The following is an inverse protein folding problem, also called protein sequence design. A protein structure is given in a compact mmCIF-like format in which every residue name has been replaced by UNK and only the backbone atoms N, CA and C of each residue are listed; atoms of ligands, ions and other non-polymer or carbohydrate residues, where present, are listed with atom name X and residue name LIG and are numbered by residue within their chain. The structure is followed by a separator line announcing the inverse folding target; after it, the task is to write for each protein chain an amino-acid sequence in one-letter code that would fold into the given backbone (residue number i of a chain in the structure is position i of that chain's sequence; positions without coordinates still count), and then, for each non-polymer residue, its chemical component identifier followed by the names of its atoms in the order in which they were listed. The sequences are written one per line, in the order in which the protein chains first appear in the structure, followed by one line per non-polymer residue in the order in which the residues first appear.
data_IF_156149739364
#
_entry.id   IF_156149739364
#
_cell.length_a   1.000
_cell.length_b   1.000
_cell.length_c   1.000
_cell.angle_alpha   90.00
_cell.angle_beta   90.00
_cell.angle_gamma   90.00
#
_symmetry.space_group_name_H-M   'P 1'
#
loop_
_entity.id
_entity.type
_entity.pdbx_description
1 polymer ?
#
# COMPACT_ATOMS: atom_id res chain seq x y z
N UNK A 1 6.69 20.86 15.36
CA UNK A 1 5.49 20.14 14.46
C UNK A 1 5.61 20.36 13.27
N UNK A 2 5.41 19.42 12.07
CA UNK A 2 5.23 19.63 10.56
C UNK A 2 3.77 19.01 9.88
N UNK A 3 3.69 19.80 9.11
CA UNK A 3 2.52 19.30 8.55
C UNK A 3 2.83 18.64 6.92
N UNK A 4 1.76 18.02 6.36
CA UNK A 4 2.36 17.43 4.95
C UNK A 4 0.67 17.51 4.49
N UNK A 5 0.69 18.62 3.63
CA UNK A 5 -1.03 18.76 3.48
C UNK A 5 -0.33 18.64 1.54
N UNK A 6 -1.59 17.73 1.52
CA UNK A 6 -1.70 17.31 -0.13
C UNK A 6 -3.35 16.44 -1.17
N UNK A 7 -3.80 15.28 0.54
CA UNK A 7 -4.50 14.88 -0.23
C UNK A 7 -6.07 15.40 0.01
N UNK A 8 -6.52 14.68 -1.17
CA UNK A 8 -7.81 15.08 -1.09
C UNK A 8 -9.22 14.42 -0.49
N UNK A 9 -8.73 13.56 0.61
CA UNK A 9 -10.03 13.13 1.15
C UNK A 9 -8.79 12.33 2.39
N UNK A 10 -9.77 11.57 3.18
CA UNK A 10 -9.19 10.79 4.27
C UNK A 10 -8.36 10.10 4.00
N UNK A 11 -7.00 10.32 5.31
CA UNK A 11 -5.73 9.77 5.21
C UNK A 11 -6.12 8.13 6.08
N UNK A 12 -5.96 7.21 5.26
CA UNK A 12 -6.02 5.74 6.36
C UNK A 12 -4.85 5.56 6.63
N UNK A 13 -3.67 5.50 6.40
CA UNK A 13 -2.48 4.91 6.10
C UNK A 13 -1.73 5.64 6.03
N UNK A 14 -0.51 5.89 7.12
CA UNK A 14 0.64 6.36 6.47
C UNK A 14 2.13 5.60 7.17
N UNK A 15 2.91 5.13 6.33
CA UNK A 15 4.23 4.48 6.75
C UNK A 15 5.81 5.45 6.28
N UNK A 16 6.39 4.82 7.01
CA UNK A 16 7.71 5.23 6.74
C UNK A 16 9.19 4.09 6.38
N UNK A 17 9.85 5.00 5.51
CA UNK A 17 10.86 3.84 5.08
C UNK A 17 11.91 2.90 5.62
N UNK A 18 12.51 1.92 5.44
CA UNK A 18 13.18 1.15 6.35
C UNK A 18 14.13 2.30 6.73
N UNK A 19 15.23 3.01 6.28
CA UNK A 19 15.97 4.05 6.28
C UNK A 19 15.77 5.39 7.00
N UNK A 20 14.30 5.55 7.01
CA UNK A 20 13.73 6.18 7.61
C UNK A 20 13.86 7.73 6.56
N UNK A 21 14.20 7.95 5.28
CA UNK A 21 14.10 8.98 4.58
C UNK A 21 12.80 9.43 3.93
N UNK A 22 12.04 8.47 4.18
CA UNK A 22 10.71 8.84 3.41
C UNK A 22 9.74 8.67 4.16
N UNK A 23 8.66 8.95 3.88
CA UNK A 23 7.02 9.09 4.40
C UNK A 23 6.07 8.79 3.02
N UNK A 24 5.51 7.34 3.33
CA UNK A 24 4.24 6.89 2.77
C UNK A 24 2.76 7.70 3.08
N UNK A 25 1.68 8.35 2.42
CA UNK A 25 0.61 8.24 3.03
C UNK A 25 -0.35 7.68 1.54
N UNK A 26 -1.42 7.45 2.37
CA UNK A 26 -2.87 6.88 1.58
C UNK A 26 -3.96 6.74 2.17
N UNK A 27 -5.55 6.93 1.66
CA UNK A 27 -6.65 6.88 1.67
C UNK A 27 -7.40 7.15 0.89
N UNK A 28 -8.76 7.98 1.14
CA UNK A 28 -9.98 7.91 0.47
C UNK A 28 -9.52 8.48 -0.90
N UNK A 29 -8.76 8.98 -1.39
CA UNK A 29 -8.78 9.96 -2.81
C UNK A 29 -7.81 8.63 -3.88
N UNK A 30 -7.48 7.32 -3.05
CA UNK A 30 -7.28 6.76 -4.01
C UNK A 30 -5.70 7.02 -4.70
N UNK A 31 -5.03 8.05 -3.92
CA UNK A 31 -3.77 8.32 -4.24
C UNK A 31 -2.96 8.01 -3.14
N UNK A 32 -1.47 7.40 -3.45
CA UNK A 32 -0.24 7.04 -2.39
C UNK A 32 0.35 8.82 -2.71
N UNK A 33 0.49 9.19 -1.98
CA UNK A 33 1.14 10.19 -1.66
C UNK A 33 3.10 10.05 -1.23
N UNK A 34 4.34 10.15 -1.61
CA UNK A 34 5.59 9.91 -0.92
C UNK A 34 6.28 11.59 -0.99
N UNK A 35 6.58 11.40 0.51
CA UNK A 35 7.06 12.43 1.15
C UNK A 35 8.45 12.44 1.87
N UNK A 36 9.67 13.55 1.45
CA UNK A 36 10.88 13.15 2.50
C UNK A 36 10.76 13.91 3.74
N UNK A 37 11.29 13.43 3.99
CA UNK A 37 11.26 13.49 6.04
C UNK A 37 12.10 14.56 6.33
N UNK A 38 13.28 14.51 5.73
CA UNK A 38 14.19 15.68 5.74
C UNK A 38 13.83 17.12 5.68
N UNK A 39 13.01 17.88 4.91
CA UNK A 39 12.14 18.88 4.51
C UNK A 39 11.08 19.10 4.27
N UNK A 40 10.47 17.86 4.83
CA UNK A 40 8.76 17.34 4.26
C UNK A 40 8.92 17.69 3.00
N UNK A 41 9.24 18.05 2.12
CA UNK A 41 8.72 18.25 1.02
C UNK A 41 7.86 17.03 0.34
N UNK A 42 7.16 17.09 -0.69
CA UNK A 42 6.11 16.37 -1.69
C UNK A 42 6.89 15.75 -2.19
N UNK A 43 7.55 13.99 -2.75
CA UNK A 43 8.11 14.12 -4.07
C UNK A 43 7.32 13.86 -5.10
N UNK A 44 6.48 13.10 -4.92
CA UNK A 44 5.57 12.72 -6.45
C UNK A 44 4.60 11.61 -6.01
N UNK A 45 3.40 11.70 -6.58
CA UNK A 45 2.12 11.35 -6.40
C UNK A 45 2.19 9.78 -7.60
N UNK A 46 1.80 8.20 -6.58
CA UNK A 46 1.48 7.43 -7.82
C UNK A 46 -0.60 7.09 -7.13
N UNK A 47 -0.98 7.02 -8.71
CA UNK A 47 -2.21 6.47 -8.58
C UNK A 47 -2.10 5.08 -7.92
N UNK A 48 -3.33 5.03 -7.38
CA UNK A 48 -3.39 3.43 -6.37
C UNK A 48 -4.99 2.93 -7.44
N UNK A 49 -5.72 3.95 -7.68
CA UNK A 49 -6.72 3.47 -8.82
C UNK A 49 -8.03 3.26 -7.81
N UNK A 50 -8.29 3.54 -6.24
CA UNK A 50 -8.97 2.85 -5.58
C UNK A 50 -8.68 3.23 -3.92
N UNK A 51 -9.67 3.85 -2.89
CA UNK A 51 -9.22 3.90 -1.83
C UNK A 51 -8.51 3.28 -0.98
N UNK A 52 -7.03 3.62 -0.56
CA UNK A 52 -5.61 3.29 0.10
C UNK A 52 -6.32 2.30 1.57
N UNK A 53 -6.41 1.13 1.60
CA UNK A 53 -6.31 1.31 3.23
C UNK A 53 -4.74 0.98 3.99
N UNK A 54 -4.04 0.38 3.15
CA UNK A 54 -2.52 0.41 3.70
C UNK A 54 -1.39 0.23 2.70
N UNK A 55 -0.45 0.56 3.80
CA UNK A 55 0.93 1.26 2.52
C UNK A 55 2.26 0.13 3.62
N UNK A 56 2.79 0.12 2.98
CA UNK A 56 4.12 -0.96 3.56
C UNK A 56 5.26 -1.00 2.83
N UNK A 57 6.38 -0.47 2.87
CA UNK A 57 7.92 -0.28 2.27
C UNK A 57 8.52 -1.58 2.50
N UNK A 58 9.20 -2.30 1.39
CA UNK A 58 9.80 -3.60 1.58
C UNK A 58 10.82 -3.02 2.09
N UNK A 59 11.28 -4.30 3.31
CA UNK A 59 12.52 -4.04 3.69
C UNK A 59 13.82 -3.69 2.82
N UNK A 60 13.79 -4.60 2.12
CA UNK A 60 15.07 -4.97 1.33
C UNK A 60 15.33 -4.58 -0.58
N UNK A 61 14.13 -4.04 -0.90
CA UNK A 61 13.91 -3.56 -2.33
C UNK A 61 13.22 -2.01 -1.85
N UNK A 62 13.53 -1.15 -2.73
CA UNK A 62 13.09 0.30 -3.02
C UNK A 62 11.48 -0.41 -3.92
N UNK A 63 10.85 -0.76 -3.02
CA UNK A 63 9.62 -1.06 -3.65
C UNK A 63 8.41 -0.44 -2.45
N UNK A 64 7.10 -0.16 -2.50
CA UNK A 64 5.97 0.24 -1.75
C UNK A 64 4.85 -0.22 -2.54
N UNK A 65 4.50 -1.17 -1.40
CA UNK A 65 2.93 -1.68 -1.29
C UNK A 65 1.68 -1.25 -0.99
N UNK A 66 0.59 -1.25 -1.90
CA UNK A 66 -0.54 -0.73 -1.19
C UNK A 66 -1.60 -1.44 -1.59
N UNK A 67 -2.13 -1.47 -0.20
CA UNK A 67 -3.69 -2.41 -0.17
C UNK A 67 -4.64 -1.46 -0.48
N UNK A 68 -5.45 -1.50 -1.87
CA UNK A 68 -6.40 -0.78 -1.78
C UNK A 68 -8.17 -1.55 -1.87
N UNK A 69 -9.16 -1.17 -1.75
CA UNK A 69 -10.48 -1.87 -1.98
C UNK A 69 -9.86 -2.76 -2.59
N UNK A 70 -9.66 -3.03 -3.84
CA UNK A 70 -9.83 -3.66 -4.99
C UNK A 70 -8.54 -4.69 -4.94
N UNK A 71 -7.50 -4.44 -4.75
CA UNK A 71 -6.30 -5.06 -4.76
C UNK A 71 -4.76 -4.88 -3.56
N UNK A 72 -4.13 -5.37 -4.05
CA UNK A 72 -2.96 -4.60 -3.43
C UNK A 72 -1.99 -5.26 -4.82
N UNK A 73 -1.26 -3.56 -4.53
CA UNK A 73 -0.41 -2.87 -5.80
C UNK A 73 1.12 -2.80 -5.47
N UNK A 74 1.85 -3.71 -5.94
CA UNK A 74 3.27 -3.42 -5.65
C UNK A 74 3.93 -1.98 -6.83
N UNK A 75 4.60 -1.35 -5.78
CA UNK A 75 5.29 0.37 -6.86
C UNK A 75 7.14 -0.03 -6.67
N UNK A 76 7.34 -0.02 -7.70
CA UNK A 76 8.97 0.13 -8.00
C UNK A 76 9.00 1.66 -7.95
N UNK A 77 9.52 2.77 -6.97
CA UNK A 77 9.80 3.38 -6.67
C UNK A 77 10.72 4.48 -7.67
N UNK A 78 11.87 3.41 -8.21
CA UNK A 78 12.95 4.04 -8.76
C UNK A 78 12.40 4.21 -10.27
N UNK A 79 11.23 3.60 -10.80
CA UNK A 79 10.55 3.69 -12.12
C UNK A 79 9.43 4.46 -11.98
N UNK A 80 9.00 4.72 -10.53
CA UNK A 80 7.36 5.22 -10.41
C UNK A 80 6.62 4.10 -11.30
N UNK A 81 6.74 3.11 -11.36
CA UNK A 81 5.90 1.95 -12.17
C UNK A 81 5.21 0.84 -11.08
N UNK A 82 4.09 0.12 -11.53
CA UNK A 82 3.73 -1.04 -11.19
C UNK A 82 4.23 -2.29 -11.09
N UNK A 83 5.09 -2.89 -10.48
CA UNK A 83 5.59 -4.43 -10.68
C UNK A 83 4.85 -5.09 -10.47
N UNK A 84 3.94 -5.55 -9.46
CA UNK A 84 2.32 -6.32 -10.04
C UNK A 84 1.44 -6.26 -8.64
N UNK A 85 0.64 -6.72 -9.49
CA UNK A 85 -1.20 -6.70 -8.75
C UNK A 85 -1.53 -7.77 -8.19
N UNK A 86 -1.76 -7.86 -6.57
CA UNK A 86 -1.91 -9.45 -6.08
C UNK A 86 -3.55 -9.07 -5.55
N UNK A 87 -4.12 -10.05 -6.39
CA UNK A 87 -5.59 -10.10 -5.95
C UNK A 87 -6.48 -11.56 -5.60
N UNK A 88 -6.29 -12.12 -4.18
CA UNK A 88 -6.84 -13.48 -4.53
C UNK A 88 -8.34 -13.62 -4.34
N UNK A 89 -8.41 -14.85 -5.23
CA UNK A 89 -9.87 -15.47 -5.77
C UNK A 89 -10.45 -15.80 -4.41
N UNK A 90 -11.73 -15.49 -4.85
CA UNK A 90 -12.47 -15.36 -3.87
C UNK A 90 -14.14 -16.66 -4.36
N UNK A 91 -13.48 -17.74 -3.92
CA UNK A 91 -14.43 -19.06 -5.01
C UNK A 91 -15.91 -18.93 -3.84
N UNK A 92 -17.04 -18.96 -3.97
CA UNK A 92 -18.46 -19.27 -3.57
C UNK A 92 -19.23 -17.96 -3.12
N UNK A 93 -18.78 -16.68 -3.35
CA UNK A 93 -19.18 -15.52 -3.61
C UNK A 93 -20.36 -15.25 -4.72
N UNK A 94 -21.39 -15.04 -3.92
CA UNK A 94 -22.22 -14.67 -4.63
C UNK A 94 -22.53 -13.48 -5.79
N UNK A 95 -22.93 -13.22 -7.04
CA UNK A 95 -22.46 -12.02 -7.68
C UNK A 95 -22.88 -10.61 -6.96
N UNK A 96 -23.86 -10.32 -6.20
CA UNK A 96 -23.83 -9.42 -5.42
C UNK A 96 -23.21 -9.60 -4.12
N UNK A 97 -22.25 -10.65 -4.04
CA UNK A 97 -21.54 -10.34 -2.35
C UNK A 97 -20.23 -9.24 -2.88
N UNK A 98 -19.92 -8.93 -1.85
CA UNK A 98 -18.68 -7.49 -1.90
C UNK A 98 -17.85 -8.79 -1.05
N UNK A 99 -16.58 -8.43 -2.36
CA UNK A 99 -15.12 -9.02 -2.04
C UNK A 99 -14.49 -8.37 -1.01
N UNK A 100 -13.91 -9.47 -0.23
CA UNK A 100 -13.17 -9.08 0.72
C UNK A 100 -11.93 -7.90 0.68
N UNK A 101 -12.07 -6.75 1.35
CA UNK A 101 -10.80 -6.08 1.10
C UNK A 101 -9.44 -6.45 1.97
N UNK A 102 -8.06 -5.92 1.48
CA UNK A 102 -6.82 -5.67 2.10
C UNK A 102 -7.05 -4.53 3.34
N UNK A 103 -7.23 -5.13 4.49
CA UNK A 103 -7.09 -3.96 5.37
C UNK A 103 -5.55 -3.68 5.90
N UNK A 104 -5.00 -4.63 6.19
CA UNK A 104 -3.47 -4.41 6.44
C UNK A 104 -2.25 -5.22 5.76
N UNK A 105 -1.25 -4.88 5.80
CA UNK A 105 -0.38 -5.06 5.12
C UNK A 105 0.99 -5.57 6.52
N UNK A 106 1.94 -6.41 6.27
CA UNK A 106 3.23 -6.65 6.37
C UNK A 106 3.89 -7.40 6.28
N UNK A 107 5.69 -7.14 5.44
CA UNK A 107 6.61 -7.81 4.85
C UNK A 107 7.20 -8.74 5.62
N UNK A 108 8.00 -10.09 5.76
CA UNK A 108 8.95 -10.82 6.81
C UNK A 108 10.11 -9.82 6.39
N UNK A 109 10.87 -9.98 7.41
CA UNK A 109 12.09 -9.43 7.31
C UNK A 109 13.54 -9.52 5.97
N UNK A 110 13.15 -10.80 5.60
CA UNK A 110 13.76 -11.33 4.56
C UNK A 110 13.26 -10.36 3.21
N UNK A 111 11.77 -9.52 3.29
CA UNK A 111 11.30 -9.40 2.04
C UNK A 111 10.80 -10.19 0.94
N UNK A 112 11.25 -11.41 1.37
CA UNK A 112 10.20 -12.58 0.25
C UNK A 112 8.85 -12.41 0.29
N UNK A 113 8.18 -12.63 1.56
CA UNK A 113 6.72 -13.03 1.72
C UNK A 113 6.24 -11.54 2.46
N UNK A 114 4.86 -11.25 1.71
CA UNK A 114 3.88 -10.33 2.37
C UNK A 114 2.68 -10.86 2.51
N UNK A 115 2.52 -10.57 4.28
CA UNK A 115 1.35 -10.91 4.32
C UNK A 115 0.24 -9.81 4.59
N UNK A 116 -0.80 -10.33 4.08
CA UNK A 116 -2.35 -9.09 4.28
C UNK A 116 -3.14 -9.86 4.87
N UNK A 117 -3.72 -9.08 5.63
CA UNK A 117 -5.30 -8.90 6.39
C UNK A 117 -5.78 -8.91 5.99
N UNK A 118 -7.30 -9.31 5.57
CA UNK A 118 -8.22 -9.25 4.99
C UNK A 118 -9.72 -8.82 5.60
N UNK A 119 -10.44 -8.67 5.29
CA UNK A 119 -11.87 -8.21 6.28
C UNK A 119 -12.99 -9.66 6.31
N UNK A 120 -12.18 -10.70 5.60
CA UNK A 120 -13.13 -11.52 5.87
C UNK A 120 -12.26 -12.78 6.87
N UNK A 121 -12.02 -12.10 7.53
CA UNK A 121 -10.62 -12.26 9.10
C UNK A 121 -9.88 -13.52 8.66
N UNK A 122 -9.27 -13.28 7.30
CA UNK A 122 -7.80 -14.39 6.92
C UNK A 122 -6.98 -13.27 6.40
N UNK A 123 -5.37 -14.25 6.75
CA UNK A 123 -4.57 -13.30 6.48
C UNK A 123 -4.40 -14.32 5.35
N UNK A 124 -3.53 -13.52 4.39
CA UNK A 124 -3.45 -14.12 3.37
C UNK A 124 -2.04 -13.50 2.88
N UNK A 125 -1.13 -15.61 2.67
CA UNK A 125 0.08 -14.98 2.69
C UNK A 125 0.56 -15.15 1.09
N UNK A 126 1.78 -13.72 0.75
CA UNK A 126 2.08 -13.92 -0.60
C UNK A 126 3.50 -14.50 -0.85
N UNK A 127 4.07 -14.81 -1.31
CA UNK A 127 5.72 -15.01 -1.84
C UNK A 127 5.90 -13.91 -3.06
N UNK A 128 6.73 -13.74 -2.47
CA UNK A 128 7.30 -12.06 -3.57
C UNK A 128 8.32 -12.30 -4.02
N UNK A 129 9.27 -13.30 -4.84
CA UNK A 129 10.49 -13.39 -5.31
C UNK A 129 11.00 -12.49 -6.63
#
# INVERSE_FOLDING_TARGET
MTNHCGHQGYINTVTVSPDGSLCASGGKDGVTMLWELSDGKHLYSLEAGDVVNALVFSPNRYWLCAATASCIKIFDLESKSIVDELKPEFPGLGKNAQEPECLSLAWSADGQTLFAGYSDDIVRVYSVI
#
